data_IF_600237643966
#
_entry.id   IF_600237643966
#
_cell.length_a   1.000
_cell.length_b   1.000
_cell.length_c   1.000
_cell.angle_alpha   90.00
_cell.angle_beta   90.00
_cell.angle_gamma   90.00
#
_symmetry.space_group_name_H-M   'P 1'
#
loop_
_entity.id
_entity.type
_entity.pdbx_description
1 polymer ?
#
# COMPACT_ATOMS: atom_id res chain seq x y z
N UNK A 1 -57.85 15.40 28.78
CA UNK A 1 -56.38 16.52 29.32
C UNK A 1 -55.26 15.86 29.61
N UNK A 2 -54.58 15.46 28.86
CA UNK A 2 -52.86 15.10 29.06
C UNK A 2 -52.47 14.68 27.94
N UNK A 3 -51.76 15.99 27.28
CA UNK A 3 -50.75 15.41 25.75
C UNK A 3 -49.69 14.90 26.33
N UNK A 4 -49.36 14.13 25.94
CA UNK A 4 -48.10 13.60 26.14
C UNK A 4 -47.16 13.96 24.98
N UNK A 5 -46.24 15.07 24.33
CA UNK A 5 -45.57 15.33 22.87
C UNK A 5 -44.21 14.67 23.26
N UNK A 6 -44.13 13.43 23.02
CA UNK A 6 -42.43 12.74 22.34
C UNK A 6 -42.37 13.59 21.08
N UNK A 7 -41.66 14.42 21.53
CA UNK A 7 -40.10 15.28 20.30
C UNK A 7 -39.10 14.21 20.16
N UNK A 8 -39.27 13.40 19.13
CA UNK A 8 -38.28 12.94 18.38
C UNK A 8 -38.02 13.36 17.37
N UNK A 9 -36.93 14.89 17.55
CA UNK A 9 -36.18 15.05 16.75
C UNK A 9 -35.34 14.01 15.48
N UNK A 10 -35.77 13.55 14.23
CA UNK A 10 -34.97 13.10 13.37
C UNK A 10 -34.28 13.77 12.87
N UNK A 11 -32.63 13.65 13.24
CA UNK A 11 -31.97 14.07 12.70
C UNK A 11 -31.23 13.12 11.11
N UNK A 12 -32.16 13.79 10.22
CA UNK A 12 -31.79 13.21 8.93
C UNK A 12 -30.62 13.96 8.20
N UNK A 13 -29.22 14.08 9.07
CA UNK A 13 -28.10 14.77 8.67
C UNK A 13 -27.27 13.67 7.76
N UNK A 14 -26.97 13.20 6.53
CA UNK A 14 -25.98 12.63 5.72
C UNK A 14 -24.94 12.90 5.99
N UNK A 15 -23.94 12.43 7.46
CA UNK A 15 -22.65 13.47 7.56
C UNK A 15 -21.41 12.42 6.27
N UNK A 16 -21.75 13.13 5.40
CA UNK A 16 -20.86 12.99 4.22
C UNK A 16 -19.36 12.99 5.42
N UNK A 17 -18.51 12.22 4.99
CA UNK A 17 -16.75 12.79 5.35
C UNK A 17 -16.57 14.12 4.63
N UNK A 18 -17.77 15.29 4.39
CA UNK A 18 -17.25 15.96 3.63
C UNK A 18 -15.89 17.01 3.81
N UNK A 19 -15.29 16.68 4.62
CA UNK A 19 -13.63 16.99 4.61
C UNK A 19 -12.77 16.44 3.73
N UNK A 20 -13.56 14.84 3.43
CA UNK A 20 -12.53 14.00 2.29
C UNK A 20 -13.09 14.21 1.08
N UNK A 21 -14.45 14.54 0.99
CA UNK A 21 -15.20 14.84 -0.51
C UNK A 21 -14.45 16.48 -0.85
N UNK A 22 -14.80 17.57 0.25
CA UNK A 22 -14.28 18.88 0.15
C UNK A 22 -12.25 18.51 -0.05
N UNK A 23 -11.44 17.89 0.23
CA UNK A 23 -10.43 17.81 0.02
C UNK A 23 -9.98 16.99 -1.42
N UNK A 24 -11.42 16.12 -2.21
CA UNK A 24 -10.78 15.40 -3.66
C UNK A 24 -11.21 16.73 -4.13
N UNK A 25 -12.33 17.59 -3.79
CA UNK A 25 -13.29 18.53 -4.97
C UNK A 25 -12.09 20.12 -5.25
N UNK A 26 -11.22 20.22 -3.74
CA UNK A 26 -10.30 20.90 -3.85
C UNK A 26 -8.86 20.66 -4.64
N UNK A 27 -8.66 19.41 -4.59
CA UNK A 27 -7.89 18.95 -5.48
C UNK A 27 -7.85 19.03 -7.01
N UNK A 28 -9.17 18.72 -6.78
CA UNK A 28 -9.66 18.19 -8.40
C UNK A 28 -10.14 19.93 -9.14
N UNK A 29 -9.96 20.50 -8.43
CA UNK A 29 -10.39 21.97 -9.05
C UNK A 29 -8.99 22.07 -9.64
N UNK A 30 -7.53 21.97 -8.84
CA UNK A 30 -6.31 22.08 -9.10
C UNK A 30 -5.95 21.16 -10.82
N UNK A 31 -6.27 20.42 -11.00
CA UNK A 31 -6.76 20.08 -12.17
C UNK A 31 -7.13 20.66 -13.42
N UNK A 32 -8.21 21.12 -12.96
CA UNK A 32 -9.29 22.46 -14.33
C UNK A 32 -8.42 23.05 -14.71
N UNK A 33 -7.30 23.92 -13.84
CA UNK A 33 -6.31 25.05 -13.96
C UNK A 33 -5.42 24.54 -14.76
N UNK A 34 -4.79 23.39 -15.00
CA UNK A 34 -3.64 23.33 -15.89
C UNK A 34 -3.80 22.40 -17.26
N UNK A 35 -4.97 21.74 -17.56
CA UNK A 35 -5.67 21.44 -18.90
C UNK A 35 -5.82 22.69 -19.94
N UNK A 36 -4.86 23.35 -20.34
CA UNK A 36 -5.05 23.81 -21.78
C UNK A 36 -5.35 23.01 -23.15
N UNK A 37 -6.65 22.92 -23.59
CA UNK A 37 -7.09 22.88 -25.33
C UNK A 37 -5.70 22.71 -25.93
N UNK A 38 -4.92 21.68 -26.35
CA UNK A 38 -4.49 20.98 -27.74
C UNK A 38 -5.47 19.90 -28.72
N UNK A 39 -5.78 19.99 -29.18
CA UNK A 39 -6.56 19.08 -30.17
C UNK A 39 -5.72 19.41 -31.15
N UNK A 40 -5.15 18.54 -31.76
CA UNK A 40 -4.82 18.17 -33.10
C UNK A 40 -4.78 16.37 -33.26
N UNK A 41 -5.72 16.32 -34.05
CA UNK A 41 -5.63 14.94 -34.29
C UNK A 41 -4.67 14.45 -35.19
N UNK A 42 -4.40 12.71 -34.94
CA UNK A 42 -4.16 12.13 -36.51
C UNK A 42 -4.39 10.70 -36.92
N UNK A 43 -4.73 10.48 -37.96
CA UNK A 43 -5.34 9.79 -38.52
C UNK A 43 -5.14 7.97 -38.52
N UNK A 44 -6.01 7.61 -38.67
CA UNK A 44 -6.43 6.13 -39.00
C UNK A 44 -5.41 5.75 -40.51
N UNK A 45 -4.23 4.71 -40.36
CA UNK A 45 -4.03 4.14 -41.33
C UNK A 45 -4.41 2.70 -41.26
N UNK A 46 -5.30 1.97 -41.89
CA UNK A 46 -5.66 0.71 -41.86
C UNK A 46 -4.92 0.21 -43.51
N UNK A 47 -4.10 -0.82 -42.93
CA UNK A 47 -3.55 -2.08 -43.89
C UNK A 47 -4.02 -3.21 -43.40
N UNK A 48 -4.49 -3.84 -44.25
CA UNK A 48 -4.78 -5.30 -44.73
C UNK A 48 -3.50 -5.94 -45.25
N UNK A 49 -3.15 -7.74 -44.82
CA UNK A 49 -2.68 -8.30 -45.48
C UNK A 49 -2.63 -10.16 -45.21
N UNK A 50 -3.20 -10.48 -46.30
CA UNK A 50 -4.08 -12.15 -45.96
C UNK A 50 -2.63 -12.97 -45.83
N UNK A 51 -3.30 -14.35 -45.80
CA UNK A 51 -2.65 -15.41 -45.92
C UNK A 51 -1.25 -15.95 -46.39
N UNK A 52 -0.26 -16.76 -45.68
CA UNK A 52 0.46 -17.94 -45.96
C UNK A 52 0.41 -19.01 -44.86
N UNK A 53 -0.33 -19.98 -45.09
CA UNK A 53 0.31 -21.35 -45.11
C UNK A 53 0.93 -21.73 -45.57
N UNK A 54 2.01 -22.45 -44.85
CA UNK A 54 3.40 -22.97 -45.04
C UNK A 54 3.85 -24.05 -44.39
N UNK A 55 3.82 -25.08 -44.48
CA UNK A 55 4.28 -26.43 -44.29
C UNK A 55 5.30 -26.88 -44.51
N UNK A 56 6.18 -27.23 -43.40
CA UNK A 56 7.69 -27.51 -43.72
C UNK A 56 7.68 -28.41 -42.39
N UNK A 57 8.73 -29.92 -43.01
CA UNK A 57 8.91 -30.92 -42.55
C UNK A 57 10.08 -30.66 -41.72
N UNK A 58 10.49 -31.40 -40.46
CA UNK A 58 11.13 -31.05 -39.37
C UNK A 58 12.45 -32.29 -40.42
N UNK A 59 13.57 -32.05 -39.38
CA UNK A 59 14.71 -33.30 -38.96
C UNK A 59 14.72 -33.60 -37.67
N UNK A 60 15.24 -34.82 -37.73
CA UNK A 60 15.55 -35.69 -36.57
C UNK A 60 16.52 -35.46 -35.64
N UNK A 61 16.96 -36.17 -34.62
CA UNK A 61 17.91 -35.60 -33.58
C UNK A 61 19.10 -36.19 -33.60
N UNK A 62 19.99 -35.43 -33.46
CA UNK A 62 21.18 -35.67 -33.79
C UNK A 62 22.61 -34.58 -32.61
N UNK A 63 23.08 -35.61 -32.01
CA UNK A 63 24.15 -34.71 -31.12
C UNK A 63 24.40 -34.16 -30.46
N UNK A 64 25.11 -34.96 -29.31
CA UNK A 64 25.59 -34.82 -27.95
C UNK A 64 26.49 -33.64 -27.78
N UNK A 65 25.84 -33.06 -27.29
CA UNK A 65 26.50 -31.65 -26.34
C UNK A 65 26.77 -32.29 -25.22
N UNK A 66 27.93 -32.19 -24.95
CA UNK A 66 28.13 -32.11 -23.58
C UNK A 66 28.16 -31.20 -22.97
N UNK A 67 27.44 -30.59 -22.05
CA UNK A 67 26.64 -29.61 -20.70
C UNK A 67 28.03 -30.42 -19.85
N UNK A 68 29.20 -29.06 -20.16
CA UNK A 68 29.91 -29.40 -18.60
C UNK A 68 29.07 -28.69 -17.68
N UNK A 69 28.71 -29.59 -16.67
CA UNK A 69 27.86 -29.20 -15.25
C UNK A 69 28.70 -28.46 -14.44
N UNK A 70 28.96 -27.35 -14.51
CA UNK A 70 29.62 -26.50 -13.58
C UNK A 70 29.19 -26.75 -12.30
N UNK A 71 29.69 -27.78 -11.03
CA UNK A 71 29.43 -28.00 -10.21
C UNK A 71 29.07 -26.77 -9.19
N UNK A 72 27.92 -27.00 -8.81
CA UNK A 72 27.62 -25.61 -7.87
C UNK A 72 28.71 -25.35 -6.73
N UNK A 73 29.53 -24.35 -6.65
CA UNK A 73 30.57 -24.50 -5.74
C UNK A 73 29.53 -24.41 -4.22
N UNK A 74 29.84 -25.88 -3.04
CA UNK A 74 29.58 -25.48 -1.96
C UNK A 74 29.85 -24.91 -0.78
N UNK A 75 28.46 -23.95 -1.28
CA UNK A 75 28.89 -22.57 0.12
C UNK A 75 28.41 -23.16 1.35
N UNK A 76 29.86 -23.00 2.16
CA UNK A 76 30.06 -23.05 3.76
C UNK A 76 29.17 -22.88 4.58
N UNK A 77 27.94 -23.47 4.52
CA UNK A 77 26.86 -23.08 6.08
C UNK A 77 27.75 -22.35 6.86
N UNK A 78 27.48 -20.51 7.20
CA UNK A 78 27.81 -20.01 8.30
C UNK A 78 26.73 -19.19 8.92
N UNK A 79 26.29 -19.61 10.34
CA UNK A 79 25.39 -19.26 11.21
C UNK A 79 25.27 -17.77 11.29
N UNK A 80 25.50 -17.01 9.89
CA UNK A 80 25.50 -15.06 10.30
C UNK A 80 24.05 -15.02 10.40
N UNK A 81 23.13 -14.14 11.59
CA UNK A 81 22.42 -13.39 11.56
C UNK A 81 21.67 -12.92 10.71
N UNK A 82 22.25 -12.38 9.84
CA UNK A 82 22.02 -11.53 8.48
C UNK A 82 23.11 -11.65 7.45
N UNK A 83 22.57 -11.82 6.20
CA UNK A 83 23.20 -11.80 4.94
C UNK A 83 22.93 -10.27 4.35
N UNK A 84 24.07 -10.56 3.58
CA UNK A 84 24.46 -8.79 3.28
C UNK A 84 24.28 -9.04 1.34
N UNK A 85 24.11 -8.26 0.85
CA UNK A 85 24.28 -8.16 -0.60
C UNK A 85 25.53 -8.61 -1.28
N UNK A 86 26.32 -8.71 -0.32
CA UNK A 86 27.54 -9.04 -0.93
C UNK A 86 27.90 -11.06 -0.71
N UNK A 87 27.02 -11.61 0.22
CA UNK A 87 26.92 -12.82 0.01
C UNK A 87 26.02 -13.50 -1.37
N UNK A 88 25.99 -12.73 -1.95
CA UNK A 88 25.39 -13.25 -3.48
C UNK A 88 26.68 -13.11 -4.51
N UNK A 89 26.54 -13.61 -5.47
CA UNK A 89 27.74 -13.58 -6.38
C UNK A 89 28.06 -12.20 -7.34
N UNK A 90 28.33 -11.67 -7.68
CA UNK A 90 28.99 -10.57 -7.61
C UNK A 90 28.21 -10.10 -9.12
N UNK A 91 28.24 -11.05 -9.78
CA UNK A 91 27.58 -11.41 -11.13
C UNK A 91 25.81 -10.59 -11.52
N UNK A 92 25.59 -11.71 -10.06
CA UNK A 92 23.80 -11.66 -10.32
C UNK A 92 23.47 -10.64 -9.09
N UNK A 93 23.97 -9.52 -8.44
CA UNK A 93 23.70 -8.76 -7.86
C UNK A 93 22.97 -7.47 -8.13
N UNK A 94 22.86 -6.84 -9.37
CA UNK A 94 22.16 -5.95 -10.60
C UNK A 94 20.78 -6.63 -10.58
N UNK A 95 20.67 -7.98 -10.70
CA UNK A 95 19.45 -8.70 -11.49
C UNK A 95 18.33 -9.26 -10.53
N UNK A 96 19.29 -9.51 -9.12
CA UNK A 96 18.49 -9.50 -8.04
C UNK A 96 17.79 -8.24 -7.26
N UNK A 97 18.26 -6.94 -7.51
CA UNK A 97 17.81 -5.73 -7.00
C UNK A 97 16.62 -5.45 -8.23
N UNK A 98 17.15 -5.38 -8.95
CA UNK A 98 16.69 -5.15 -10.68
C UNK A 98 15.08 -6.12 -10.91
N UNK A 99 15.44 -7.39 -10.32
CA UNK A 99 14.79 -8.80 -11.30
C UNK A 99 13.87 -9.23 -10.32
N UNK A 100 14.85 -9.64 -9.45
CA UNK A 100 14.37 -10.86 -8.65
C UNK A 100 13.24 -10.08 -7.17
N UNK A 101 13.90 -9.15 -6.63
CA UNK A 101 12.78 -8.67 -5.66
C UNK A 101 11.31 -7.61 -6.28
N UNK A 102 11.28 -7.30 -7.02
CA UNK A 102 10.31 -6.68 -7.62
C UNK A 102 9.30 -8.01 -7.69
N UNK A 103 9.29 -8.94 -8.43
CA UNK A 103 9.22 -10.24 -8.34
C UNK A 103 8.66 -10.90 -7.18
N UNK A 104 9.46 -10.80 -6.27
CA UNK A 104 9.19 -10.94 -5.12
C UNK A 104 7.99 -10.49 -4.55
N UNK A 105 8.04 -9.26 -4.34
CA UNK A 105 6.91 -8.13 -4.14
C UNK A 105 5.74 -8.67 -5.14
N UNK A 106 5.73 -8.72 -6.21
CA UNK A 106 4.79 -8.95 -6.69
C UNK A 106 3.69 -10.21 -6.30
N UNK A 107 4.00 -11.71 -6.31
CA UNK A 107 3.60 -12.60 -5.25
C UNK A 107 3.24 -12.38 -4.30
N UNK A 108 4.39 -12.32 -3.63
CA UNK A 108 3.85 -11.50 -2.14
C UNK A 108 2.69 -10.61 -1.78
N UNK A 109 2.84 -9.54 -2.77
CA UNK A 109 1.52 -9.04 -2.60
C UNK A 109 -0.22 -9.64 -2.95
N UNK A 110 0.15 -11.31 -3.47
CA UNK A 110 -1.22 -11.62 -4.11
C UNK A 110 -1.71 -12.70 -2.79
N UNK A 111 -0.41 -12.82 -1.82
CA UNK A 111 -0.88 -13.88 -0.35
C UNK A 111 -1.56 -13.58 0.40
N UNK A 112 -1.97 -14.00 1.40
CA UNK A 112 -2.29 -13.60 2.53
C UNK A 112 -1.38 -12.49 3.72
N UNK A 113 -1.83 -11.54 4.04
CA UNK A 113 -1.24 -10.72 4.66
C UNK A 113 -0.17 -11.28 6.00
N UNK A 114 1.05 -10.92 5.56
CA UNK A 114 2.04 -11.64 6.47
C UNK A 114 3.07 -12.29 5.94
N UNK A 115 2.11 -13.59 5.34
CA UNK A 115 2.52 -14.63 4.74
C UNK A 115 3.81 -14.64 3.83
N UNK A 116 5.08 -15.28 4.36
CA UNK A 116 6.25 -14.88 3.44
C UNK A 116 6.41 -15.92 2.31
N UNK A 117 7.42 -15.83 1.52
CA UNK A 117 7.98 -16.82 0.60
C UNK A 117 7.86 -18.18 0.95
N UNK A 118 8.00 -19.67 0.69
CA UNK A 118 8.61 -20.28 0.80
C UNK A 118 9.71 -20.35 -0.31
N UNK A 119 10.77 -21.55 0.52
CA UNK A 119 11.77 -21.30 -0.53
C UNK A 119 11.73 -21.91 -2.10
N UNK A 120 10.17 -22.60 -1.93
CA UNK A 120 9.85 -23.24 -3.86
C UNK A 120 9.47 -22.03 -4.62
N UNK A 121 9.09 -21.42 -3.50
CA UNK A 121 8.47 -19.78 -4.42
C UNK A 121 9.50 -18.84 -4.87
N UNK A 122 10.68 -18.60 -3.66
CA UNK A 122 11.86 -18.09 -3.99
C UNK A 122 12.46 -18.50 -5.01
N UNK A 123 13.08 -19.59 -5.36
CA UNK A 123 13.78 -20.75 -6.40
C UNK A 123 12.95 -20.48 -7.40
N UNK A 124 11.48 -20.83 -7.77
CA UNK A 124 11.11 -20.09 -8.74
C UNK A 124 11.40 -18.70 -9.69
N UNK A 125 11.12 -18.03 -8.81
CA UNK A 125 11.50 -16.44 -9.15
C UNK A 125 13.12 -16.41 -9.49
N UNK A 126 13.65 -16.85 -9.16
CA UNK A 126 15.50 -16.83 -9.00
C UNK A 126 15.80 -17.62 -10.63
N UNK A 127 15.25 -18.85 -10.44
CA UNK A 127 14.93 -19.66 -11.85
C UNK A 127 14.42 -19.08 -13.49
N UNK A 128 13.59 -17.97 -12.55
CA UNK A 128 12.85 -16.92 -14.04
C UNK A 128 13.86 -16.12 -14.04
N UNK A 129 14.78 -15.65 -13.39
CA UNK A 129 15.72 -14.73 -13.74
C UNK A 129 16.73 -15.31 -14.05
N UNK A 130 17.23 -16.25 -14.04
CA UNK A 130 18.78 -16.42 -13.88
C UNK A 130 18.71 -17.91 -14.88
N UNK A 131 17.87 -18.54 -15.37
CA UNK A 131 17.37 -19.53 -15.55
C UNK A 131 17.87 -20.83 -14.49
N UNK A 132 17.02 -22.06 -15.06
CA UNK A 132 16.70 -23.30 -14.22
C UNK A 132 17.83 -23.23 -13.63
N UNK A 133 18.45 -23.62 -12.27
CA UNK A 133 19.38 -24.69 -11.80
C UNK A 133 20.48 -23.99 -11.69
N UNK A 134 20.35 -22.39 -12.22
CA UNK A 134 21.54 -21.88 -12.21
C UNK A 134 22.16 -21.23 -11.15
N UNK A 135 21.56 -21.20 -9.83
CA UNK A 135 21.27 -20.71 -8.51
C UNK A 135 20.41 -21.38 -7.61
N UNK A 136 21.18 -22.45 -6.56
CA UNK A 136 20.36 -22.91 -5.91
C UNK A 136 19.87 -22.39 -4.60
N UNK A 137 18.20 -22.27 -4.28
CA UNK A 137 17.86 -21.13 -3.15
C UNK A 137 17.49 -22.38 -2.02
N UNK A 138 18.20 -22.01 -0.79
CA UNK A 138 18.36 -23.23 0.54
C UNK A 138 17.68 -21.97 1.52
N UNK A 139 16.33 -22.53 2.18
CA UNK A 139 16.07 -22.29 3.32
C UNK A 139 17.34 -20.89 4.15
N UNK A 140 18.50 -21.65 5.02
CA UNK A 140 19.07 -20.66 5.56
C UNK A 140 19.98 -20.30 4.31
N UNK A 141 20.01 -19.53 3.00
CA UNK A 141 20.76 -19.09 2.25
C UNK A 141 20.70 -18.44 2.24
N UNK A 142 21.60 -17.10 1.54
CA UNK A 142 21.63 -15.65 1.13
C UNK A 142 19.97 -15.44 0.03
N UNK A 143 19.93 -15.91 -1.24
CA UNK A 143 18.53 -15.74 -1.51
C UNK A 143 17.71 -15.86 -0.93
N UNK A 144 17.26 -16.47 0.16
CA UNK A 144 15.97 -16.67 0.92
C UNK A 144 15.84 -16.17 1.74
N UNK A 145 17.05 -15.55 2.46
CA UNK A 145 17.19 -14.47 3.67
C UNK A 145 17.09 -12.80 3.37
N UNK A 146 18.06 -12.77 2.14
CA UNK A 146 17.56 -11.34 1.50
C UNK A 146 16.08 -11.11 1.02
N UNK A 147 15.67 -12.06 0.29
CA UNK A 147 14.38 -11.76 0.03
C UNK A 147 13.26 -11.30 1.13
N UNK A 148 14.02 -12.55 1.82
CA UNK A 148 12.79 -11.96 3.04
C UNK A 148 12.94 -10.92 4.06
N UNK A 149 13.83 -9.94 3.64
CA UNK A 149 14.55 -8.97 3.97
C UNK A 149 14.39 -7.94 3.56
N UNK A 150 14.01 -7.82 1.96
CA UNK A 150 13.37 -7.49 1.15
C UNK A 150 11.82 -6.83 1.30
N UNK A 151 11.40 -8.24 1.48
CA UNK A 151 9.74 -8.35 2.12
C UNK A 151 9.94 -7.51 2.91
N UNK A 152 10.17 -7.67 4.58
CA UNK A 152 9.83 -6.94 5.08
C UNK A 152 9.80 -5.58 5.33
N UNK A 153 11.49 -5.07 4.13
CA UNK A 153 11.30 -3.40 4.56
C UNK A 153 10.20 -3.14 3.73
N UNK A 154 9.59 -3.91 2.66
CA UNK A 154 8.44 -3.67 1.41
C UNK A 154 7.67 -3.43 2.01
N UNK A 155 7.23 -4.36 3.43
CA UNK A 155 5.75 -4.02 4.64
C UNK A 155 5.96 -3.19 5.08
N UNK A 156 7.01 -2.27 6.06
CA UNK A 156 7.21 -1.43 6.56
C UNK A 156 7.12 -0.37 5.54
N UNK A 157 6.92 -0.10 4.64
CA UNK A 157 6.90 1.13 3.79
C UNK A 157 5.62 0.90 2.95
N UNK A 158 4.49 0.67 3.80
CA UNK A 158 3.35 0.91 3.51
C UNK A 158 2.85 1.51 5.30
N UNK A 159 3.26 1.02 6.30
CA UNK A 159 3.28 2.37 7.64
C UNK A 159 4.08 3.59 7.76
N UNK A 160 4.97 3.64 7.01
CA UNK A 160 5.47 5.02 5.96
C UNK A 160 4.98 5.87 5.86
N UNK A 161 4.19 4.89 4.17
CA UNK A 161 3.20 5.75 3.61
C UNK A 161 1.84 6.39 4.81
N UNK A 162 1.40 5.23 4.97
CA UNK A 162 0.32 5.56 5.77
C UNK A 162 0.06 6.49 6.81
N UNK A 163 1.34 7.22 6.53
CA UNK A 163 2.16 8.18 7.85
C UNK A 163 1.58 9.52 7.14
N UNK A 164 2.37 8.99 5.95
CA UNK A 164 2.85 10.62 4.89
C UNK A 164 0.85 10.93 4.41
N UNK A 165 0.27 9.69 4.08
CA UNK A 165 -1.20 9.99 4.05
C UNK A 165 -2.17 10.99 4.92
N UNK A 166 -1.57 11.06 6.26
CA UNK A 166 -2.46 11.83 7.16
C UNK A 166 -1.64 12.87 7.46
N UNK A 167 -0.12 12.99 7.05
CA UNK A 167 0.66 14.31 7.32
C UNK A 167 0.62 15.01 6.30
N UNK A 168 -0.26 15.13 4.83
CA UNK A 168 -0.47 15.42 3.87
C UNK A 168 -2.40 16.26 4.40
N UNK A 169 -3.03 14.57 4.67
CA UNK A 169 -4.53 15.46 5.14
C UNK A 169 -4.35 16.20 5.79
N UNK A 170 -3.74 16.61 7.47
CA UNK A 170 -3.50 17.25 8.68
C UNK A 170 -2.83 19.09 7.77
N UNK A 171 -2.06 18.97 7.12
CA UNK A 171 -1.30 19.83 6.34
C UNK A 171 -2.06 20.70 5.58
N UNK A 172 -2.64 20.29 4.55
CA UNK A 172 -3.58 20.16 3.49
C UNK A 172 -4.57 21.24 4.44
N UNK A 173 -5.28 20.49 5.21
CA UNK A 173 -6.22 21.44 6.33
C UNK A 173 -5.87 22.92 6.87
N UNK A 174 -4.66 22.90 7.45
CA UNK A 174 -4.04 24.12 8.24
C UNK A 174 -3.88 25.34 7.16
N UNK A 175 -3.43 24.56 5.86
CA UNK A 175 -2.90 25.70 4.83
C UNK A 175 -4.62 26.54 4.43
N UNK A 176 -5.11 25.53 4.03
CA UNK A 176 -7.06 26.32 3.90
C UNK A 176 -7.46 26.95 4.67
N UNK A 177 -7.42 26.64 5.93
CA UNK A 177 -7.58 27.39 7.05
C UNK A 177 -7.31 28.90 7.38
N UNK A 178 -5.55 29.20 6.76
CA UNK A 178 -4.85 30.28 6.63
C UNK A 178 -5.21 30.95 5.92
N UNK A 179 -5.64 30.41 4.33
CA UNK A 179 -6.39 31.59 4.12
C UNK A 179 -8.10 32.23 3.84
N UNK A 180 -8.86 31.38 4.71
CA UNK A 180 -9.97 32.27 5.02
C UNK A 180 -9.82 33.15 6.22
N UNK A 181 -8.86 33.52 7.27
CA UNK A 181 -8.66 34.48 7.40
C UNK A 181 -8.18 36.51 6.89
N UNK A 182 -8.17 35.90 5.54
CA UNK A 182 -7.70 37.11 5.29
C UNK A 182 -8.50 38.14 4.57
N UNK A 183 -8.89 39.35 5.63
CA UNK A 183 -9.65 40.93 5.72
C UNK A 183 -10.50 41.09 4.62
N UNK A 184 -10.30 40.18 3.36
CA UNK A 184 -10.86 41.23 2.17
C UNK A 184 -12.14 40.16 0.99
N UNK A 185 -12.46 38.73 1.97
CA UNK A 185 -13.39 38.32 1.65
C UNK A 185 -14.61 38.63 1.50
N UNK A 186 -14.98 39.25 0.79
CA UNK A 186 -16.59 39.99 0.89
C UNK A 186 -17.52 38.81 0.92
N UNK A 187 -18.83 39.43 1.98
CA UNK A 187 -19.80 38.80 2.63
C UNK A 187 -20.87 38.36 1.46
N UNK A 188 -20.73 37.23 1.05
CA UNK A 188 -21.63 36.14 0.31
C UNK A 188 -22.59 35.73 1.14
N UNK A 189 -23.95 36.02 0.93
CA UNK A 189 -24.62 35.65 2.04
C UNK A 189 -25.22 33.99 2.02
N UNK A 190 -24.86 33.77 3.78
CA UNK A 190 -26.27 32.91 3.70
C UNK A 190 -26.78 31.61 3.46
N UNK A 191 -25.58 31.31 2.80
CA UNK A 191 -25.89 29.32 2.75
C UNK A 191 -24.99 28.71 4.07
N UNK A 192 -26.42 27.94 4.86
CA UNK A 192 -25.74 27.47 6.39
C UNK A 192 -24.35 26.48 5.70
N UNK A 193 -23.45 26.54 6.45
CA UNK A 193 -22.04 25.99 5.51
C UNK A 193 -22.76 24.32 6.29
N UNK A 194 -22.91 23.43 5.67
CA UNK A 194 -23.01 21.81 6.28
C UNK A 194 -21.84 21.59 6.81
N UNK A 195 -22.02 21.76 7.93
CA UNK A 195 -21.01 21.45 9.16
C UNK A 195 -19.48 20.50 8.46
N UNK A 196 -18.62 20.85 8.01
CA UNK A 196 -17.52 20.06 8.18
C UNK A 196 -17.74 19.42 9.40
N UNK A 197 -17.92 17.53 9.51
CA UNK A 197 -17.62 17.28 10.51
C UNK A 197 -17.02 16.98 11.55
N UNK A 198 -15.60 17.66 10.89
CA UNK A 198 -14.68 17.35 11.97
C UNK A 198 -13.22 18.96 11.64
N UNK A 199 -12.67 19.55 12.22
CA UNK A 199 -11.33 20.28 11.85
C UNK A 199 -10.11 20.12 12.27
N UNK A 200 -9.96 20.05 10.96
CA UNK A 200 -8.36 19.16 11.08
C UNK A 200 -7.13 19.98 11.01
N UNK A 201 -7.60 21.37 11.10
CA UNK A 201 -6.43 22.80 11.62
C UNK A 201 -6.17 22.18 13.14
N UNK A 202 -7.37 22.11 14.08
CA UNK A 202 -6.83 21.69 15.49
C UNK A 202 -6.83 19.86 15.57
N UNK A 203 -5.81 20.19 16.76
CA UNK A 203 -6.05 18.90 17.76
C UNK A 203 -6.73 18.00 17.93
N UNK A 204 -8.13 18.68 18.64
CA UNK A 204 -8.98 18.32 18.40
C UNK A 204 -9.65 17.46 17.65
N UNK A 205 -9.99 17.92 16.92
CA UNK A 205 -11.14 17.79 15.07
C UNK A 205 -10.51 17.23 14.85
N UNK A 206 -8.66 16.25 14.75
CA UNK A 206 -8.30 15.57 14.30
C UNK A 206 -8.44 14.40 15.26
N UNK A 207 -8.28 14.32 16.90
CA UNK A 207 -8.37 13.34 17.66
C UNK A 207 -10.05 12.82 17.24
N UNK A 208 -11.10 13.83 16.95
CA UNK A 208 -12.48 13.52 17.13
C UNK A 208 -12.91 12.46 15.60
N UNK A 209 -11.76 12.98 14.70
CA UNK A 209 -11.75 12.21 13.51
C UNK A 209 -11.53 11.12 13.53
N UNK A 210 -10.39 11.10 13.82
CA UNK A 210 -9.57 9.58 14.40
C UNK A 210 -10.24 8.76 15.24
N UNK A 211 -10.45 9.08 15.84
CA UNK A 211 -11.78 8.05 17.32
C UNK A 211 -13.09 7.70 16.24
N UNK A 212 -13.60 8.68 15.22
CA UNK A 212 -14.85 8.68 14.63
C UNK A 212 -13.97 6.74 13.62
N UNK A 213 -13.31 7.22 13.01
CA UNK A 213 -12.52 6.65 11.76
C UNK A 213 -11.95 5.34 12.91
N UNK A 214 -11.80 4.89 13.73
CA UNK A 214 -11.79 3.66 14.32
C UNK A 214 -12.85 2.85 14.77
N UNK A 215 -13.93 3.52 15.59
CA UNK A 215 -14.69 2.83 15.97
C UNK A 215 -15.41 2.07 15.06
N UNK A 216 -15.76 0.98 15.88
CA UNK A 216 -16.43 0.19 14.82
C UNK A 216 -17.99 0.09 15.31
N UNK A 217 -18.75 0.34 14.15
CA UNK A 217 -19.79 0.62 14.10
C UNK A 217 -20.89 -0.85 13.43
N UNK A 218 -21.88 -1.27 13.82
CA UNK A 218 -22.22 -2.38 14.00
C UNK A 218 -24.05 -1.95 13.53
N UNK A 219 -23.97 -1.70 11.97
CA UNK A 219 -25.15 -1.84 11.89
C UNK A 219 -26.18 -3.21 11.80
N UNK A 220 -26.86 -2.95 13.28
CA UNK A 220 -27.73 -4.42 13.38
C UNK A 220 -27.07 -5.21 13.92
N UNK A 221 -27.83 -6.04 14.38
CA UNK A 221 -27.66 -7.64 14.64
C UNK A 221 -25.97 -8.41 13.98
N UNK A 222 -25.30 -7.84 13.17
CA UNK A 222 -24.61 -8.38 12.40
C UNK A 222 -23.06 -9.02 13.11
N UNK A 223 -22.61 -9.93 12.64
CA UNK A 223 -21.64 -10.45 13.04
C UNK A 223 -20.42 -9.23 12.79
N UNK A 224 -20.35 -9.00 11.48
CA UNK A 224 -18.87 -8.21 10.86
C UNK A 224 -19.31 -6.75 11.23
N UNK A 225 -18.42 -6.35 11.78
CA UNK A 225 -17.79 -4.67 12.37
C UNK A 225 -17.10 -4.15 10.66
N UNK A 226 -17.44 -2.80 10.97
CA UNK A 226 -16.58 -2.34 10.08
C UNK A 226 -16.25 -0.82 10.37
N UNK A 227 -15.22 -0.30 10.40
CA UNK A 227 -14.81 0.81 10.52
C UNK A 227 -15.14 1.78 9.57
N UNK A 228 -15.24 3.16 9.79
CA UNK A 228 -15.26 4.45 8.93
C UNK A 228 -14.44 4.44 8.42
N UNK A 229 -13.05 4.31 8.52
CA UNK A 229 -12.14 4.48 7.23
C UNK A 229 -11.95 3.89 6.62
N UNK A 230 -12.42 2.70 6.22
CA UNK A 230 -12.59 1.55 5.35
C UNK A 230 -13.48 2.02 4.48
N UNK A 231 -14.28 2.94 4.10
CA UNK A 231 -15.00 3.76 3.03
C UNK A 231 -14.66 4.94 2.48
N UNK A 232 -14.99 5.01 1.50
CA UNK A 232 -14.89 6.75 0.73
C UNK A 232 -15.86 7.31 1.68
N UNK A 233 -17.12 7.17 1.47
CA UNK A 233 -18.35 7.53 1.73
C UNK A 233 -18.69 7.09 2.98
N UNK A 234 -18.86 7.30 4.39
CA UNK A 234 -19.26 6.68 5.52
C UNK A 234 -20.48 8.28 5.73
N UNK A 235 -21.78 7.77 5.87
CA UNK A 235 -23.01 8.51 6.56
C UNK A 235 -23.22 8.19 8.05
N UNK A 236 -24.51 8.08 8.23
CA UNK A 236 -24.37 7.38 9.08
C UNK A 236 -24.56 6.32 9.80
N UNK A 237 -23.16 5.52 9.10
CA UNK A 237 -23.52 4.36 9.41
C UNK A 237 -24.69 3.15 8.43
N UNK A 238 -25.61 3.81 8.30
CA UNK A 238 -26.35 3.20 6.70
C UNK A 238 -25.66 3.26 5.35
N UNK A 239 -25.52 4.59 5.46
CA UNK A 239 -25.17 4.77 3.73
C UNK A 239 -23.42 4.59 3.94
N UNK A 240 -22.84 3.78 3.45
CA UNK A 240 -21.77 3.90 3.08
C UNK A 240 -21.31 3.19 1.83
N UNK A 241 -20.08 3.78 1.27
CA UNK A 241 -19.91 3.48 -0.01
C UNK A 241 -18.86 3.09 -0.31
N UNK A 242 -17.94 2.39 -1.58
CA UNK A 242 -16.36 2.39 -1.79
C UNK A 242 -15.82 2.44 -0.41
N UNK A 243 -16.21 0.49 0.00
CA UNK A 243 -15.15 -0.55 0.71
C UNK A 243 -13.33 -0.64 0.02
N UNK A 244 -12.52 0.09 0.97
CA UNK A 244 -11.57 0.17 1.31
C UNK A 244 -10.87 1.42 -0.19
N UNK A 245 -12.04 2.36 -0.63
CA UNK A 245 -11.85 3.07 -1.42
C UNK A 245 -11.30 4.78 -0.51
N UNK A 246 -11.26 4.74 0.53
CA UNK A 246 -10.73 5.87 1.43
C UNK A 246 -9.15 6.40 0.95
N UNK A 247 -9.47 7.58 1.00
CA UNK A 247 -8.01 8.50 0.44
C UNK A 247 -7.09 7.57 1.16
N UNK A 248 -6.77 7.75 2.49
CA UNK A 248 -5.77 7.15 3.15
C UNK A 248 -5.20 5.60 2.69
N UNK A 249 -6.17 4.34 2.75
CA UNK A 249 -6.07 3.21 2.05
C UNK A 249 -5.66 3.52 0.33
N UNK A 250 -5.72 4.26 -0.64
CA UNK A 250 -5.77 4.33 -1.94
C UNK A 250 -4.36 4.73 -1.72
N UNK A 251 -4.21 5.91 -0.92
CA UNK A 251 -2.44 6.38 -1.00
C UNK A 251 -1.78 5.49 -0.29
N UNK A 252 -1.61 5.13 0.39
CA UNK A 252 -0.91 3.37 1.15
C UNK A 252 -0.75 2.77 0.40
N UNK A 253 -1.90 1.90 -0.33
CA UNK A 253 -1.95 0.73 -1.65
C UNK A 253 -1.07 1.07 -3.02
N UNK A 254 -0.90 2.55 -2.79
CA UNK A 254 -0.55 2.95 -3.68
C UNK A 254 0.82 2.86 -4.23
N UNK A 255 1.37 2.36 -2.77
CA UNK A 255 3.01 2.18 -2.72
C UNK A 255 3.31 0.93 -3.04
N UNK A 256 2.39 -0.31 -3.02
CA UNK A 256 2.55 -1.52 -3.61
C UNK A 256 2.44 -1.34 -5.54
N UNK A 257 1.68 -0.58 -5.93
CA UNK A 257 1.94 -0.43 -7.52
C UNK A 257 2.92 0.18 -7.82
N UNK A 258 3.43 0.75 -7.35
CA UNK A 258 4.82 1.78 -7.76
C UNK A 258 5.97 0.47 -7.32
N UNK A 259 6.10 -0.12 -6.76
CA UNK A 259 6.86 -1.60 -6.74
C UNK A 259 6.66 -2.50 -7.58
N UNK A 260 4.89 -2.59 -8.19
CA UNK A 260 4.82 -3.19 -9.55
C UNK A 260 5.45 -2.52 -10.65
N UNK A 261 5.96 -1.20 -10.52
CA UNK A 261 6.51 -0.55 -11.88
C UNK A 261 8.15 -0.95 -12.32
N UNK A 262 8.48 -1.58 -10.69
CA UNK A 262 9.90 -1.42 -10.92
C UNK A 262 10.28 -2.93 -11.51
N UNK A 263 8.78 -4.14 -11.93
CA UNK A 263 9.37 -5.04 -12.62
C UNK A 263 9.38 -4.97 -14.14
N UNK A 264 10.80 -5.62 -14.80
CA UNK A 264 11.42 -5.41 -15.95
C UNK A 264 10.16 -6.10 -16.96
N UNK A 265 9.93 -5.15 -18.08
CA UNK A 265 9.05 -4.98 -19.11
C UNK A 265 8.83 -7.18 -19.85
N UNK A 266 10.47 -7.15 -19.56
CA UNK A 266 10.80 -8.98 -19.98
C UNK A 266 10.06 -9.37 -19.26
N UNK A 267 9.34 -9.36 -18.16
CA UNK A 267 8.83 -10.66 -17.44
C UNK A 267 7.32 -10.11 -17.39
N UNK A 268 6.29 -10.87 -17.93
CA UNK A 268 4.68 -11.05 -17.66
C UNK A 268 4.70 -11.01 -16.30
N UNK A 269 3.97 -9.92 -16.06
CA UNK A 269 3.11 -9.44 -14.72
C UNK A 269 1.87 -10.50 -14.28
N UNK A 270 2.24 -10.94 -13.01
CA UNK A 270 1.16 -11.50 -13.01
C UNK A 270 -0.50 -10.60 -12.72
N UNK A 271 -1.84 -11.59 -12.95
CA UNK A 271 -2.94 -11.15 -13.40
C UNK A 271 -3.61 -11.44 -11.71
N UNK A 272 -2.83 -12.15 -10.96
CA UNK A 272 -3.44 -12.44 -9.86
C UNK A 272 -3.48 -11.22 -8.99
N UNK A 273 -4.49 -11.12 -8.44
CA UNK A 273 -5.11 -9.56 -7.43
C UNK A 273 -4.32 -9.86 -6.09
N UNK A 274 -3.75 -8.75 -5.80
CA UNK A 274 -2.76 -8.15 -4.95
C UNK A 274 -3.54 -7.81 -3.53
N UNK A 275 -4.11 -9.08 -2.58
CA UNK A 275 -5.18 -8.98 -2.07
C UNK A 275 -4.62 -8.76 -0.87
N UNK A 276 -3.33 -9.34 -0.37
CA UNK A 276 -1.91 -9.50 0.63
C UNK A 276 -1.85 -8.22 0.76
N UNK A 277 -1.53 -7.50 -0.08
CA UNK A 277 -0.91 -5.92 -0.19
C UNK A 277 -2.15 -5.25 0.09
N UNK A 278 -3.39 -5.21 -0.53
CA UNK A 278 -4.39 -4.28 -0.09
C UNK A 278 -4.26 -4.42 1.56
N UNK A 279 -4.62 -5.25 2.25
CA UNK A 279 -5.13 -6.03 3.31
C UNK A 279 -3.72 -5.78 4.44
N UNK A 280 -2.44 -5.08 3.68
CA UNK A 280 -1.34 -4.45 4.96
C UNK A 280 -1.58 -3.02 4.26
N UNK A 281 -2.25 -2.60 3.32
CA UNK A 281 -3.04 -1.20 3.10
C UNK A 281 -3.44 -0.97 4.06
N UNK A 282 -4.23 -1.47 4.72
CA UNK A 282 -5.69 -0.72 5.74
C UNK A 282 -4.83 -1.28 6.80
N UNK A 283 -4.29 -2.05 7.32
CA UNK A 283 -4.15 -2.77 8.82
C UNK A 283 -2.92 -1.42 8.79
N UNK A 284 -2.10 -0.56 7.86
CA UNK A 284 -1.03 0.01 8.23
C UNK A 284 -1.62 1.41 8.52
N UNK A 285 -2.76 1.95 7.86
CA UNK A 285 -4.05 3.53 8.00
C UNK A 285 -4.37 2.81 9.54
N UNK A 286 -5.34 1.73 9.59
CA UNK A 286 -5.58 1.50 10.99
C UNK A 286 -4.66 1.87 12.25
N UNK A 287 -3.23 1.27 11.96
CA UNK A 287 -2.47 1.46 12.59
C UNK A 287 -1.80 2.94 12.89
N UNK A 288 -1.62 3.91 11.75
CA UNK A 288 -1.28 5.38 12.03
C UNK A 288 -2.12 6.34 12.41
N UNK A 289 -3.79 5.66 12.01
CA UNK A 289 -4.83 6.35 12.81
C UNK A 289 -4.65 6.46 14.29
N UNK A 290 -4.45 5.24 15.01
CA UNK A 290 -4.01 4.93 15.93
C UNK A 290 -3.08 5.99 16.32
N UNK A 291 -2.24 6.46 15.89
CA UNK A 291 -0.76 7.56 16.65
C UNK A 291 -1.43 9.25 16.62
N UNK A 292 -2.33 9.32 15.50
CA UNK A 292 -2.97 10.08 16.06
C UNK A 292 -4.47 10.82 16.67
N UNK A 293 -4.88 9.64 17.38
CA UNK A 293 -5.78 9.71 18.52
C UNK A 293 -5.85 10.95 19.50
N UNK A 294 -4.60 11.25 19.89
CA UNK A 294 -4.87 12.54 20.46
C UNK A 294 -4.89 13.85 20.01
N UNK A 295 -5.10 14.08 18.57
CA UNK A 295 -4.70 14.99 17.60
C UNK A 295 -3.78 15.41 17.24
N UNK A 296 -2.44 14.76 18.14
CA UNK A 296 -0.86 14.90 17.70
C UNK A 296 -0.67 13.42 17.22
N UNK A 297 0.61 13.30 16.25
CA UNK A 297 1.22 12.56 16.49
C UNK A 297 2.11 11.76 17.38
N UNK A 298 1.39 10.29 17.81
CA UNK A 298 2.27 10.20 19.09
C UNK A 298 2.04 8.57 19.21
N UNK A 299 3.46 8.31 18.53
CA UNK A 299 3.98 6.76 18.38
C UNK A 299 4.60 6.24 19.84
N UNK A 300 3.09 5.09 20.77
CA UNK A 300 3.52 4.72 21.73
C UNK A 300 4.86 4.04 21.68
N UNK A 301 5.29 3.74 22.89
CA UNK A 301 6.17 3.34 23.78
C UNK A 301 5.89 1.91 23.71
N UNK A 302 7.23 1.42 22.98
CA UNK A 302 7.08 -0.53 23.20
C UNK A 302 6.85 -1.18 21.50
N UNK A 303 7.52 -2.30 21.55
CA UNK A 303 7.80 -3.49 20.43
C UNK A 303 6.19 -3.38 19.80
N UNK A 304 5.24 -3.50 20.50
CA UNK A 304 4.00 -3.95 20.75
C UNK A 304 3.37 -2.78 19.38
N UNK A 305 3.63 -1.75 18.98
CA UNK A 305 3.08 -1.22 17.97
C UNK A 305 4.11 -1.16 16.98
N UNK A 306 5.26 -2.19 16.71
CA UNK A 306 5.94 -2.21 14.81
C UNK A 306 4.97 -2.82 14.69
N UNK A 307 5.10 -2.55 12.69
CA UNK A 307 4.31 -2.79 11.95
C UNK A 307 5.18 -4.45 11.58
N UNK A 308 4.60 -5.50 12.33
CA UNK A 308 5.40 -6.56 12.50
C UNK A 308 4.27 -7.53 12.04
N UNK A 309 4.41 -8.86 11.89
CA UNK A 309 3.89 -9.75 11.64
C UNK A 309 3.78 -10.49 13.29
N UNK A 310 4.77 -9.79 14.42
CA UNK A 310 4.26 -10.73 15.49
C UNK A 310 2.82 -9.73 16.09
N UNK A 311 2.74 -8.67 15.53
CA UNK A 311 2.00 -7.91 16.17
C UNK A 311 0.36 -7.68 15.54
N UNK A 312 0.66 -7.56 14.17
CA UNK A 312 -0.71 -7.51 13.65
C UNK A 312 -1.26 -8.16 12.25
N UNK A 313 -0.39 -10.02 12.45
CA UNK A 313 -1.04 -10.93 11.95
C UNK A 313 -2.19 -12.17 12.86
N UNK A 314 -2.99 -12.94 11.81
CA UNK A 314 -4.05 -13.06 12.75
C UNK A 314 -3.34 -14.12 14.07
N UNK A 315 -3.63 -13.84 15.89
CA UNK A 315 -3.02 -13.71 16.99
C UNK A 315 -3.91 -15.45 17.02
N UNK A 316 -3.07 -16.65 17.58
CA UNK A 316 -3.71 -17.91 18.06
C UNK A 316 -3.17 -17.81 19.50
N UNK A 317 -4.13 -17.66 20.09
CA UNK A 317 -4.31 -17.87 21.90
C UNK A 317 -4.95 -18.98 21.76
N UNK A 318 -3.97 -20.08 22.77
CA UNK A 318 -4.74 -21.45 23.39
C UNK A 318 -4.84 -21.10 24.86
N UNK A 319 -6.37 -21.67 25.26
CA UNK A 319 -6.76 -21.14 26.18
C UNK A 319 -6.64 -22.58 27.18
N UNK A 320 -5.64 -21.90 27.96
CA UNK A 320 -4.93 -23.66 29.09
C UNK A 320 -5.60 -24.19 29.86
N UNK A 321 -6.85 -23.77 29.68
CA UNK A 321 -8.29 -24.29 30.74
C UNK A 321 -8.72 -25.48 30.27
N UNK A 322 -9.44 -24.77 28.36
CA UNK A 322 -9.64 -25.75 28.14
C UNK A 322 -9.30 -26.25 26.60
N UNK A 323 -7.98 -25.89 26.46
CA UNK A 323 -7.38 -26.03 25.23
C UNK A 323 -7.49 -25.49 23.73
N UNK A 324 -9.05 -25.39 23.98
CA UNK A 324 -9.50 -24.25 22.67
C UNK A 324 -8.56 -23.64 22.25
N UNK A 325 -8.16 -23.21 20.70
CA UNK A 325 -7.71 -22.16 20.62
C UNK A 325 -8.48 -21.06 19.56
N UNK A 326 -8.36 -20.23 20.50
CA UNK A 326 -8.71 -18.44 19.97
C UNK A 326 -8.33 -17.85 19.24
N UNK A 327 -8.75 -17.71 17.46
CA UNK A 327 -8.08 -16.97 16.50
C UNK A 327 -8.66 -15.82 16.41
N UNK A 328 -7.54 -14.43 16.70
CA UNK A 328 -8.58 -13.10 16.86
C UNK A 328 -7.48 -12.97 15.67
N UNK A 329 -8.49 -12.34 14.52
CA UNK A 329 -8.14 -12.31 12.88
C UNK A 329 -7.95 -10.71 13.00
N UNK A 330 -7.08 -10.76 12.83
CA UNK A 330 -6.64 -9.42 12.97
C UNK A 330 -6.56 -8.76 11.33
N UNK A 331 -5.64 -9.20 10.62
CA UNK A 331 -4.80 -9.80 9.25
C UNK A 331 -6.16 -9.79 8.17
N UNK A 332 -6.72 -11.16 8.51
CA UNK A 332 -7.32 -12.05 7.61
C UNK A 332 -8.82 -11.67 7.69
N UNK A 333 -9.17 -10.23 8.60
CA UNK A 333 -10.53 -10.25 8.81
C UNK A 333 -11.99 -10.11 7.90
N UNK A 334 -11.06 -9.09 6.54
CA UNK A 334 -11.84 -9.11 5.63
C UNK A 334 -11.38 -9.57 4.52
N UNK A 335 -10.29 -10.75 4.45
CA UNK A 335 -9.45 -11.85 3.46
C UNK A 335 -11.06 -12.48 2.52
N UNK A 336 -11.90 -13.22 3.22
CA UNK A 336 -13.23 -14.26 2.96
C UNK A 336 -13.97 -12.72 1.90
N UNK A 337 -14.23 -11.50 2.18
CA UNK A 337 -14.78 -10.61 1.26
C UNK A 337 -14.33 -10.12 -0.18
N UNK A 338 -13.12 -9.70 0.41
CA UNK A 338 -12.14 -9.16 -0.95
C UNK A 338 -12.19 -10.29 -2.09
N UNK A 339 -11.61 -11.61 -1.13
CA UNK A 339 -11.83 -12.84 -2.41
C UNK A 339 -13.40 -13.12 -3.41
N UNK A 340 -14.24 -12.06 -2.66
CA UNK A 340 -15.67 -12.35 -3.47
C UNK A 340 -15.66 -10.97 -4.71
N UNK A 341 -14.87 -10.32 -4.68
CA UNK A 341 -14.95 -9.16 -5.49
C UNK A 341 -14.94 -9.16 -6.92
N UNK A 342 -15.65 -8.93 -7.60
CA UNK A 342 -15.45 -9.35 -9.17
C UNK A 342 -14.39 -8.58 -9.46
N UNK A 343 -13.92 -9.28 -11.14
CA UNK A 343 -13.33 -8.17 -11.68
C UNK A 343 -13.20 -6.73 -11.95
N UNK A 344 -14.75 -6.17 -11.78
CA UNK A 344 -14.46 -4.60 -12.42
C UNK A 344 -14.66 -4.11 -10.85
N UNK A 345 -14.61 -4.69 -9.41
CA UNK A 345 -14.53 -4.08 -8.22
C UNK A 345 -13.31 -4.18 -8.15
N UNK A 346 -12.33 -4.78 -8.48
CA UNK A 346 -10.69 -4.58 -8.30
C UNK A 346 -10.16 -3.80 -9.36
N UNK A 347 -10.89 -3.98 -10.57
CA UNK A 347 -10.30 -2.84 -11.74
C UNK A 347 -10.32 -1.45 -10.97
N UNK A 348 -11.52 -1.14 -10.39
CA UNK A 348 -11.59 0.46 -10.24
C UNK A 348 -10.85 0.41 -9.05
N UNK A 349 -10.62 -0.59 -7.90
CA UNK A 349 -9.65 -0.30 -6.80
C UNK A 349 -8.34 -0.23 -7.03
N UNK A 350 -8.11 -0.61 -8.48
CA UNK A 350 -6.65 -0.43 -8.77
C UNK A 350 -6.62 0.97 -9.38
N UNK A 351 -7.25 0.99 -10.58
CA UNK A 351 -7.55 2.63 -11.02
C UNK A 351 -7.54 3.46 -10.22
N UNK A 352 -8.43 3.55 -9.27
CA UNK A 352 -8.49 4.63 -8.28
C UNK A 352 -7.16 4.68 -7.62
N UNK A 353 -6.62 3.88 -7.25
CA UNK A 353 -4.86 3.85 -6.61
C UNK A 353 -3.75 4.13 -7.46
N UNK A 354 -4.16 3.80 -8.47
CA UNK A 354 -2.72 4.04 -9.43
C UNK A 354 -3.01 5.94 -10.34
N UNK A 355 -3.80 6.35 -9.68
CA UNK A 355 -3.81 8.20 -9.40
C UNK A 355 -3.23 8.62 -8.60
N UNK A 356 -3.01 7.72 -7.20
CA UNK A 356 -1.93 8.28 -6.03
C UNK A 356 -0.24 8.07 -6.74
N UNK A 357 -0.45 7.15 -7.47
CA UNK A 357 1.41 7.21 -7.80
C UNK A 357 1.82 8.25 -8.55
N UNK A 358 0.67 8.45 -9.73
CA UNK A 358 1.16 9.98 -10.59
C UNK A 358 1.78 11.15 -10.39
N UNK A 359 0.62 11.63 -9.20
CA UNK A 359 0.95 12.73 -7.98
C UNK A 359 2.63 12.26 -7.06
N UNK A 360 2.65 11.25 -6.55
CA UNK A 360 4.22 11.20 -6.30
C UNK A 360 5.06 11.10 -7.42
N UNK A 361 4.94 11.11 -8.59
CA UNK A 361 6.36 11.29 -9.40
C UNK A 361 5.99 12.63 -9.81
N UNK A 362 4.78 13.66 -9.96
CA UNK A 362 5.06 14.70 -9.94
C UNK A 362 5.88 15.97 -9.11
N UNK A 363 5.55 15.38 -7.44
CA UNK A 363 6.00 15.84 -6.91
C UNK A 363 7.89 16.23 -6.04
N UNK A 364 8.47 14.80 -7.38
CA UNK A 364 9.34 14.59 -7.45
C UNK A 364 10.55 14.83 -8.84
N UNK A 365 9.28 15.41 -9.48
CA UNK A 365 10.66 16.52 -10.56
C UNK A 365 10.66 17.88 -10.20
N UNK A 366 11.95 18.09 -9.43
CA UNK A 366 12.53 19.29 -9.54
C UNK A 366 12.37 20.09 -10.44
N UNK A 367 11.47 21.34 -10.21
CA UNK A 367 10.96 22.55 -11.44
C UNK A 367 12.40 22.87 -11.46
N UNK A 368 12.97 21.98 -13.10
CA UNK A 368 14.16 23.16 -13.79
C UNK A 368 13.71 24.67 -13.76
N UNK A 369 14.18 25.13 -12.66
CA UNK A 369 13.95 27.15 -12.36
C UNK A 369 14.79 27.58 -11.52
N UNK A 370 15.90 27.51 -12.24
CA UNK A 370 17.31 28.06 -10.84
C UNK A 370 16.56 28.94 -9.69
N UNK A 371 16.41 28.37 -8.22
CA UNK A 371 16.52 29.24 -7.23
C UNK A 371 17.59 28.29 -6.44
N UNK A 372 18.40 28.76 -6.04
CA UNK A 372 19.69 28.78 -5.24
C UNK A 372 19.23 28.72 -3.92
N UNK A 373 17.96 27.61 -3.21
CA UNK A 373 17.84 27.82 -1.56
C UNK A 373 17.36 26.45 -0.86
N UNK A 374 18.34 26.42 0.28
CA UNK A 374 18.65 25.10 0.51
C UNK A 374 17.59 24.15 0.99
N UNK A 375 17.55 23.27 0.14
CA UNK A 375 16.67 21.88 0.73
C UNK A 375 17.52 21.18 1.30
N UNK A 376 16.92 21.03 2.71
CA UNK A 376 16.96 20.10 3.90
C UNK A 376 17.14 18.76 3.28
N UNK A 377 17.73 17.76 2.41
CA UNK A 377 17.58 16.77 2.22
C UNK A 377 17.91 15.72 3.48
N UNK A 378 16.80 15.00 3.67
CA UNK A 378 16.48 13.95 4.96
C UNK A 378 17.19 12.83 3.85
N UNK A 379 18.56 12.91 4.33
CA UNK A 379 19.10 11.60 4.09
C UNK A 379 18.50 10.37 5.16
N UNK A 380 17.72 9.63 4.73
CA UNK A 380 17.47 8.39 5.76
C UNK A 380 18.94 7.66 5.90
N UNK A 381 19.68 8.05 6.60
CA UNK A 381 20.59 7.01 7.47
C UNK A 381 20.71 6.11 7.43
N UNK A 382 20.81 5.26 6.95
CA UNK A 382 20.89 3.49 7.13
C UNK A 382 22.48 3.49 8.11
N UNK A 383 22.02 3.57 8.98
CA UNK A 383 23.09 3.22 10.34
C UNK A 383 23.05 1.86 10.53
N UNK A 384 24.28 2.07 9.13
CA UNK A 384 24.95 0.42 9.17
C UNK A 384 26.51 0.52 9.60
N UNK A 385 26.83 1.04 11.13
CA UNK A 385 28.18 1.34 11.79
C UNK A 385 27.75 1.46 13.06
N UNK A 386 28.45 0.49 14.11
CA UNK A 386 29.19 0.33 13.95
C UNK A 386 29.31 -1.41 15.06
N UNK A 387 29.85 -2.44 14.69
CA UNK A 387 30.10 -3.41 15.65
C UNK A 387 31.58 -2.81 16.72
N UNK A 388 31.23 -2.44 18.05
CA UNK A 388 32.12 -2.56 19.22
C UNK A 388 32.25 -3.98 19.47
N UNK A 389 33.49 -4.36 19.38
CA UNK A 389 34.26 -5.74 19.53
C UNK A 389 34.74 -5.47 20.79
N UNK A 390 34.12 -5.26 22.00
CA UNK A 390 34.22 -5.83 23.45
C UNK A 390 34.93 -6.99 23.42
N UNK A 391 36.37 -6.95 23.49
CA UNK A 391 37.57 -7.75 23.98
C UNK A 391 37.60 -7.86 25.38
N UNK A 392 37.65 -9.12 25.64
CA UNK A 392 37.64 -9.52 27.31
C UNK A 392 38.88 -9.25 27.84
#
# INVERSE_FOLDING_TARGET
MRVRSNSTSNFDGVVLLGGLRWIHECHDRERVSSASPNEMGSEFGVVGGDDARERLEGPGPGEDGTIKATTPALVKRTTKNKYKDSDLPSEAFPQFKGDVVPLARELAGTLEPWLFLNVAQVQAIVDRVFGPGKYLVEKNGPWFGLVTYRLTDWRSGFALQAQKAMDYLVKDAKECATVQNTPDSIEMEDEEPDSKPFDFANAKGIAEFCEFALTEHKPGNKKKSTMAFHWRTYGDGTNKEGFFLSYNILYTFAHHLNELDNIPVKYERSMARPVGALLLAVQAVERNLGFWKTGQYVVPKGSDWFFSCDNWSDIRQTDPKTGNTLITRHATKYLSTIKKWTAERWDQQLDEAAVWKERKRQKKLPCSAASSEVEEVIEIIDDDEDDVVVSD
#
